data_IF_360517935893
#
_entry.id   IF_360517935893
#
_cell.length_a   1.000
_cell.length_b   1.000
_cell.length_c   1.000
_cell.angle_alpha   90.00
_cell.angle_beta   90.00
_cell.angle_gamma   90.00
#
_symmetry.space_group_name_H-M   'P 1'
#
loop_
_entity.id
_entity.type
_entity.pdbx_description
1 polymer ?
#
# COMPACT_ATOMS: atom_id res chain seq x y z
N UNK A 1 5.68 -25.27 11.40
CA UNK A 1 6.33 -24.43 12.74
C UNK A 1 6.54 -22.63 12.34
N UNK A 2 6.94 -22.53 11.09
CA UNK A 2 7.14 -20.79 10.72
C UNK A 2 6.05 -20.10 10.55
N UNK A 3 4.94 -21.00 9.81
CA UNK A 3 3.65 -19.83 9.73
C UNK A 3 3.22 -18.84 11.04
N UNK A 4 3.03 -20.02 12.24
CA UNK A 4 2.40 -20.10 13.21
C UNK A 4 3.16 -18.57 14.30
N UNK A 5 4.42 -18.87 14.36
CA UNK A 5 5.27 -17.70 14.31
C UNK A 5 5.12 -16.30 13.56
N UNK A 6 4.77 -16.46 12.77
CA UNK A 6 4.48 -15.44 11.79
C UNK A 6 3.58 -14.58 12.49
N UNK A 7 2.37 -15.80 11.87
CA UNK A 7 1.00 -14.63 12.60
C UNK A 7 0.72 -14.41 13.92
N UNK A 8 1.56 -14.93 14.65
CA UNK A 8 1.77 -14.41 16.13
C UNK A 8 2.54 -13.14 16.13
N UNK A 9 3.30 -12.45 15.72
CA UNK A 9 4.02 -11.54 15.30
C UNK A 9 3.58 -10.22 14.99
N UNK A 10 2.57 -10.54 13.53
CA UNK A 10 1.59 -9.89 13.03
C UNK A 10 0.49 -9.43 14.18
N UNK A 11 -0.09 -10.51 14.63
CA UNK A 11 -1.18 -9.73 15.81
C UNK A 11 -0.41 -9.07 17.01
N UNK A 12 0.65 -9.66 17.23
CA UNK A 12 1.30 -8.94 18.40
C UNK A 12 1.35 -7.61 18.14
N UNK A 13 2.34 -7.28 16.83
CA UNK A 13 2.16 -5.83 16.07
C UNK A 13 1.06 -5.09 16.17
N UNK A 14 -0.06 -5.64 15.67
CA UNK A 14 -1.18 -5.11 15.63
C UNK A 14 -1.79 -4.50 16.94
N UNK A 15 -1.73 -5.18 18.11
CA UNK A 15 -1.78 -4.69 19.19
C UNK A 15 -1.34 -3.29 19.89
N UNK A 16 -0.18 -3.41 19.42
CA UNK A 16 0.93 -2.27 19.73
C UNK A 16 0.89 -1.34 18.95
N UNK A 17 0.26 -1.00 17.91
CA UNK A 17 -0.19 0.25 16.92
C UNK A 17 -1.17 0.31 16.75
N UNK A 18 -2.78 -0.50 16.76
CA UNK A 18 -3.74 -0.10 16.98
C UNK A 18 -4.58 1.26 18.17
N UNK A 19 -3.33 1.19 19.24
CA UNK A 19 -3.71 2.20 20.30
C UNK A 19 -3.04 3.63 20.01
N UNK A 20 -2.15 3.44 18.72
CA UNK A 20 -2.05 4.75 18.33
C UNK A 20 -2.16 5.48 16.88
N UNK A 21 -3.43 4.63 15.93
CA UNK A 21 -3.80 5.00 14.64
C UNK A 21 -5.35 5.40 15.54
N UNK A 22 -5.20 6.64 15.99
CA UNK A 22 -6.26 7.45 16.03
C UNK A 22 -6.56 7.88 14.53
N UNK A 23 -7.43 7.56 14.03
CA UNK A 23 -8.33 8.55 12.78
C UNK A 23 -8.88 9.49 13.18
N UNK A 24 -7.82 10.63 12.94
CA UNK A 24 -8.06 11.82 12.92
C UNK A 24 -8.97 12.68 11.86
N UNK A 25 -8.86 12.21 10.92
CA UNK A 25 -9.42 12.76 9.36
C UNK A 25 -10.53 12.20 9.38
N UNK A 26 -11.70 12.62 8.63
CA UNK A 26 -12.80 11.92 8.06
C UNK A 26 -12.77 12.29 6.75
N UNK A 27 -12.37 10.85 5.73
CA UNK A 27 -12.40 11.62 4.20
C UNK A 27 -13.81 11.11 3.48
N UNK A 28 -14.18 11.67 2.71
CA UNK A 28 -15.98 11.72 2.01
C UNK A 28 -15.58 11.95 0.43
N UNK A 29 -15.93 10.27 -0.05
CA UNK A 29 -15.42 10.17 -1.26
C UNK A 29 -16.91 9.87 -1.81
N UNK A 30 -16.98 10.42 -3.28
CA UNK A 30 -18.11 10.45 -3.55
C UNK A 30 -18.61 12.06 -4.26
N UNK A 31 -19.64 11.88 -4.64
CA UNK A 31 -20.44 13.04 -4.61
C UNK A 31 -20.32 14.11 -3.89
N UNK A 32 -19.95 15.43 -3.95
CA UNK A 32 -19.67 16.29 -2.67
C UNK A 32 -18.37 16.54 -1.92
N UNK A 33 -17.85 15.43 -1.89
CA UNK A 33 -16.55 15.07 -1.22
C UNK A 33 -15.22 15.77 -1.97
N UNK A 34 -14.38 16.49 -1.02
CA UNK A 34 -13.21 16.44 -1.50
C UNK A 34 -12.48 15.25 -2.04
N UNK A 35 -12.84 14.53 -1.87
CA UNK A 35 -11.92 12.56 -2.35
C UNK A 35 -10.78 12.40 -1.79
N UNK A 36 -9.81 11.47 -2.18
CA UNK A 36 -8.57 12.03 -1.38
C UNK A 36 -7.30 12.73 -2.81
N UNK A 37 -6.62 13.57 -1.86
CA UNK A 37 -5.97 14.23 -2.83
C UNK A 37 -4.10 13.98 -2.71
N UNK A 38 -3.96 12.85 -1.70
CA UNK A 38 -2.65 12.57 -1.64
C UNK A 38 -2.23 10.96 -1.44
N UNK A 39 -1.96 10.34 -2.02
CA UNK A 39 -1.45 8.19 -2.17
C UNK A 39 -0.65 7.55 -2.35
N UNK A 40 -0.15 7.42 -1.71
CA UNK A 40 0.63 6.02 -1.77
C UNK A 40 0.52 4.68 -2.04
N UNK A 41 1.31 4.47 -3.25
CA UNK A 41 1.03 2.85 -3.80
C UNK A 41 2.11 2.22 -3.57
N UNK A 42 2.07 1.10 -2.83
CA UNK A 42 2.97 0.11 -2.32
C UNK A 42 2.72 -0.78 -3.48
N UNK A 43 4.04 -0.95 -4.75
CA UNK A 43 3.99 -1.67 -6.02
C UNK A 43 4.48 -3.08 -5.41
N UNK A 44 4.40 -3.88 -6.67
CA UNK A 44 4.67 -5.28 -6.50
C UNK A 44 5.99 -5.42 -7.31
N UNK A 45 7.34 -6.18 -6.42
CA UNK A 45 8.09 -6.83 -7.13
C UNK A 45 8.11 -7.73 -8.11
N UNK A 46 7.36 -8.20 -8.60
CA UNK A 46 7.08 -9.50 -8.86
C UNK A 46 6.68 -9.13 -10.58
N UNK A 47 7.72 -9.41 -11.27
CA UNK A 47 7.17 -8.74 -13.38
C UNK A 47 5.74 -9.39 -13.23
N UNK A 48 5.56 -10.23 -13.13
CA UNK A 48 4.15 -10.54 -13.48
C UNK A 48 2.80 -9.46 -12.86
N UNK A 49 3.16 -9.22 -11.68
CA UNK A 49 1.84 -8.25 -11.10
C UNK A 49 2.61 -7.21 -11.12
N UNK A 50 4.00 -6.74 -11.31
CA UNK A 50 4.61 -5.20 -11.72
C UNK A 50 3.60 -4.52 -13.07
N UNK A 51 3.68 -5.34 -14.53
CA UNK A 51 3.32 -5.01 -15.64
C UNK A 51 1.58 -4.67 -15.63
N UNK A 52 0.81 -5.47 -14.99
CA UNK A 52 -0.30 -4.83 -14.62
C UNK A 52 -0.62 -3.76 -13.86
N UNK A 53 0.33 -3.71 -12.83
CA UNK A 53 0.12 -2.42 -11.89
C UNK A 53 0.36 -1.16 -12.70
N UNK A 54 1.75 -1.61 -13.56
CA UNK A 54 2.46 -0.42 -14.31
C UNK A 54 1.22 0.09 -15.36
N UNK A 55 0.23 -0.49 -15.83
CA UNK A 55 -0.82 -0.12 -16.63
C UNK A 55 -1.60 0.71 -15.74
N UNK A 56 -1.78 0.54 -14.50
CA UNK A 56 -2.69 0.86 -13.90
C UNK A 56 -2.42 2.02 -13.74
N UNK A 57 -0.65 2.27 -12.68
CA UNK A 57 -0.92 3.51 -12.00
C UNK A 57 -0.58 4.75 -13.29
N UNK A 58 -0.22 4.43 -14.70
CA UNK A 58 -0.05 5.52 -15.65
C UNK A 58 -1.71 6.10 -16.00
N UNK A 59 -3.02 5.46 -15.53
CA UNK A 59 -4.12 5.63 -15.78
C UNK A 59 -4.66 6.60 -14.71
N UNK A 60 -3.42 6.34 -13.58
CA UNK A 60 -3.76 7.16 -12.22
C UNK A 60 -2.87 8.70 -12.23
N UNK A 61 -1.34 8.65 -12.70
CA UNK A 61 -0.62 9.36 -12.40
C UNK A 61 -0.77 10.93 -13.61
N UNK A 62 -1.82 10.91 -14.15
CA UNK A 62 -2.61 12.14 -15.31
C UNK A 62 -3.48 12.76 -14.59
N UNK A 63 -4.13 12.38 -13.26
CA UNK A 63 -4.58 13.48 -12.96
C UNK A 63 -3.92 14.63 -12.05
N UNK A 64 -4.68 15.97 -12.18
CA UNK A 64 -4.04 17.08 -12.29
C UNK A 64 -4.15 17.09 -10.20
N UNK A 65 -5.26 17.01 -10.16
CA UNK A 65 -5.44 17.36 -8.48
C UNK A 65 -5.20 16.15 -7.52
N UNK A 66 -4.38 15.46 -7.87
CA UNK A 66 -3.63 14.01 -7.02
C UNK A 66 -2.28 13.94 -7.12
N UNK A 67 -1.76 14.04 -5.63
CA UNK A 67 -0.35 13.93 -5.43
C UNK A 67 -0.31 12.68 -4.90
N UNK A 68 0.29 11.73 -6.26
CA UNK A 68 0.68 10.42 -5.87
C UNK A 68 2.00 10.22 -5.75
N UNK A 69 1.89 9.33 -4.58
CA UNK A 69 3.95 8.61 -4.37
C UNK A 69 3.88 6.81 -4.81
N UNK A 70 4.73 6.57 -4.87
CA UNK A 70 5.51 5.44 -4.69
C UNK A 70 6.56 4.80 -4.33
N UNK A 71 5.44 3.27 -2.93
CA UNK A 71 6.78 2.73 -2.74
C UNK A 71 7.79 1.20 -3.18
N UNK A 72 8.40 1.43 -3.96
CA UNK A 72 9.12 -0.02 -4.81
C UNK A 72 10.06 -0.61 -4.16
N UNK A 73 10.45 -1.49 -4.48
CA UNK A 73 11.69 -2.59 -3.59
C UNK A 73 12.68 -2.47 -5.03
N UNK A 74 14.27 -1.62 -4.58
CA UNK A 74 14.86 -1.73 -5.63
C UNK A 74 14.74 -2.49 -6.61
N UNK A 75 15.21 -3.88 -6.08
CA UNK A 75 15.62 -4.66 -7.19
C UNK A 75 13.95 -4.61 -8.52
N UNK A 76 13.03 -4.14 -8.06
CA UNK A 76 12.10 -3.80 -9.10
C UNK A 76 11.99 -2.53 -9.78
N UNK A 77 12.78 -1.80 -9.38
CA UNK A 77 12.50 0.01 -9.96
C UNK A 77 12.33 -0.19 -11.36
N UNK A 78 13.28 -0.73 -12.11
CA UNK A 78 13.54 -1.24 -13.08
C UNK A 78 11.75 -1.35 -14.38
N UNK A 79 11.08 -2.00 -13.10
CA UNK A 79 9.41 -2.51 -13.89
C UNK A 79 8.61 -1.66 -14.16
N UNK A 80 9.42 -0.24 -13.14
CA UNK A 80 8.49 1.03 -13.49
C UNK A 80 9.53 2.22 -13.90
N UNK A 81 10.06 1.95 -14.73
CA UNK A 81 10.71 2.84 -15.32
C UNK A 81 10.25 4.35 -15.84
N UNK A 82 8.55 4.18 -16.01
CA UNK A 82 8.15 5.32 -16.36
C UNK A 82 7.62 6.68 -15.30
N UNK A 83 7.52 5.81 -14.36
CA UNK A 83 7.13 7.01 -13.15
C UNK A 83 8.41 7.53 -12.95
N UNK A 84 8.49 9.17 -12.78
CA UNK A 84 8.70 10.54 -12.32
C UNK A 84 9.66 10.12 -10.83
N UNK A 85 10.52 9.86 -10.93
CA UNK A 85 12.00 9.15 -9.81
C UNK A 85 11.70 10.34 -8.54
N UNK A 86 11.33 11.47 -8.65
CA UNK A 86 10.38 12.52 -7.25
C UNK A 86 9.98 11.92 -6.44
N UNK A 87 9.29 11.02 -7.12
CA UNK A 87 7.56 10.56 -6.53
C UNK A 87 8.41 9.61 -5.74
N UNK A 88 9.05 8.30 -6.45
CA UNK A 88 9.39 7.53 -5.69
C UNK A 88 10.43 7.40 -4.66
N UNK A 89 10.01 6.68 -3.88
CA UNK A 89 10.37 5.95 -2.36
C UNK A 89 10.76 4.57 -2.39
N UNK A 90 12.46 4.26 -2.38
CA UNK A 90 12.73 3.15 -2.63
C UNK A 90 13.30 2.25 -1.47
N UNK A 91 13.04 1.34 -1.39
CA UNK A 91 13.54 0.32 -0.25
C UNK A 91 13.99 -0.88 -1.00
N UNK A 92 15.29 -1.54 0.28
CA UNK A 92 15.91 -2.85 0.02
C UNK A 92 15.87 -3.44 1.07
N UNK A 93 16.23 -5.10 0.94
CA UNK A 93 16.09 -6.16 2.12
C UNK A 93 16.80 -5.84 3.16
N UNK A 94 17.82 -4.62 2.92
CA UNK A 94 18.47 -4.60 4.05
C UNK A 94 17.94 -3.43 4.81
N UNK A 95 16.87 -2.88 4.54
CA UNK A 95 15.25 -1.90 5.67
C UNK A 95 15.09 -2.73 6.31
N UNK A 96 15.29 -4.12 6.28
CA UNK A 96 14.36 -4.83 7.63
C UNK A 96 15.32 -5.79 8.42
N UNK A 97 15.02 -5.63 9.81
CA UNK A 97 15.39 -6.59 10.82
C UNK A 97 14.89 -7.98 10.06
N UNK A 98 15.45 -9.04 10.70
CA UNK A 98 15.38 -10.64 10.77
C UNK A 98 13.72 -10.58 11.15
N UNK A 99 12.76 -10.18 11.84
CA UNK A 99 11.43 -9.98 12.09
C UNK A 99 11.18 -9.74 10.75
N UNK A 100 11.42 -8.98 9.72
CA UNK A 100 10.76 -8.10 8.75
C UNK A 100 10.38 -6.86 8.78
N UNK A 101 10.87 -6.37 9.95
CA UNK A 101 10.49 -5.09 10.50
C UNK A 101 11.22 -3.92 9.92
N UNK A 102 10.30 -3.30 9.72
CA UNK A 102 11.24 -1.90 9.14
C UNK A 102 12.35 -1.55 10.04
N UNK A 103 13.88 -1.21 9.76
CA UNK A 103 14.95 -0.49 10.76
C UNK A 103 14.78 0.68 10.11
N UNK A 104 15.42 0.36 8.88
CA UNK A 104 15.34 2.05 8.31
C UNK A 104 14.08 3.14 8.63
N UNK A 105 14.35 3.75 9.64
CA UNK A 105 13.80 4.78 10.27
C UNK A 105 13.54 6.07 9.57
N UNK A 106 14.32 6.55 8.66
CA UNK A 106 14.43 7.57 7.60
C UNK A 106 13.05 7.29 6.90
N UNK A 107 13.03 5.96 5.90
CA UNK A 107 11.88 5.79 4.76
C UNK A 107 10.77 6.15 5.74
N UNK A 108 10.77 5.07 7.23
CA UNK A 108 9.09 5.56 8.03
C UNK A 108 9.17 7.21 8.20
N UNK A 109 9.99 8.15 8.36
CA UNK A 109 9.18 9.38 8.64
C UNK A 109 9.46 9.94 7.33
N UNK A 110 9.97 9.84 6.33
CA UNK A 110 9.31 10.30 5.25
C UNK A 110 8.11 10.04 4.50
N UNK A 111 7.57 8.88 4.60
CA UNK A 111 6.33 8.55 4.58
C UNK A 111 5.56 8.88 5.64
N UNK A 112 5.29 9.52 6.44
CA UNK A 112 4.95 10.13 7.71
C UNK A 112 4.72 11.21 7.57
N UNK A 113 5.67 12.20 6.79
CA UNK A 113 5.81 13.40 6.93
C UNK A 113 4.68 14.06 5.67
N UNK A 114 4.82 13.13 4.49
CA UNK A 114 4.38 13.53 3.12
C UNK A 114 3.06 13.15 3.16
N UNK A 115 2.26 12.18 4.74
CA UNK A 115 0.74 12.36 5.32
C UNK A 115 -0.13 12.22 4.09
N UNK A 116 -0.09 11.11 3.65
CA UNK A 116 -1.14 10.08 2.80
C UNK A 116 -2.51 10.37 3.28
N UNK A 117 -3.25 10.72 2.58
CA UNK A 117 -4.83 10.52 2.71
C UNK A 117 -5.12 8.52 2.71
N UNK A 118 -5.05 7.80 1.94
CA UNK A 118 -5.13 6.66 1.57
C UNK A 118 -3.61 6.09 1.50
N UNK A 119 -3.09 5.05 1.81
CA UNK A 119 -2.32 3.89 1.49
C UNK A 119 -2.89 2.70 0.63
N UNK A 120 -2.35 2.41 -0.29
CA UNK A 120 -2.68 0.93 -1.27
C UNK A 120 -1.93 0.05 -1.80
N UNK A 121 -1.87 -0.85 -1.06
CA UNK A 121 -1.07 -2.17 -1.18
C UNK A 121 -1.37 -2.91 -2.42
N UNK A 122 -0.84 -2.98 -3.76
CA UNK A 122 -1.17 -3.51 -4.83
C UNK A 122 -0.52 -4.89 -5.01
N UNK A 123 0.18 -5.49 -4.07
CA UNK A 123 1.08 -6.73 -3.92
C UNK A 123 -0.52 -7.87 -3.56
N UNK A 124 -0.89 -8.50 -4.55
CA UNK A 124 -2.03 -9.76 -4.64
C UNK A 124 -1.26 -10.85 -3.25
N UNK A 125 -0.49 -10.91 -3.36
CA UNK A 125 0.38 -12.19 -2.22
C UNK A 125 0.59 -11.20 -0.87
N UNK A 126 0.24 -11.72 0.30
CA UNK A 126 0.41 -11.17 1.09
C UNK A 126 2.02 -11.32 2.09
N UNK A 127 2.65 -10.13 1.85
CA UNK A 127 3.81 -9.38 2.10
C UNK A 127 4.49 -9.11 3.94
N UNK A 128 4.63 -9.87 4.70
CA UNK A 128 4.81 -9.74 6.13
C UNK A 128 5.50 -8.25 6.52
N UNK A 129 6.76 -7.86 5.51
CA UNK A 129 7.56 -7.02 5.76
C UNK A 129 5.91 -5.44 5.55
N UNK A 130 5.58 -5.78 4.12
CA UNK A 130 4.61 -4.88 4.10
C UNK A 130 3.32 -4.88 5.47
N UNK A 131 2.91 -5.80 5.34
CA UNK A 131 2.03 -5.92 6.43
C UNK A 131 2.44 -5.57 8.10
N UNK A 132 3.55 -5.33 8.44
CA UNK A 132 4.34 -4.81 9.45
C UNK A 132 4.50 -3.09 8.92
N UNK A 133 5.29 -2.68 7.74
CA UNK A 133 4.62 -0.94 7.34
C UNK A 133 3.07 -0.61 7.47
N UNK A 134 2.36 -1.35 6.77
CA UNK A 134 0.94 -1.15 6.72
C UNK A 134 0.30 -0.74 8.66
N UNK A 135 0.57 -1.79 9.27
CA UNK A 135 0.54 -1.10 10.77
C UNK A 135 0.89 -0.10 11.27
N UNK A 136 1.89 0.39 10.50
CA UNK A 136 2.98 1.15 11.48
C UNK A 136 2.21 2.59 10.61
N UNK A 137 2.23 2.48 9.44
CA UNK A 137 1.59 3.87 8.61
C UNK A 137 0.32 4.78 9.32
N UNK A 138 0.03 6.04 9.82
CA UNK A 138 -0.80 6.40 10.11
C UNK A 138 -2.33 7.12 9.24
N UNK A 139 -2.14 6.41 7.86
CA UNK A 139 -3.06 6.55 7.03
C UNK A 139 -4.52 6.41 7.12
N UNK A 140 -5.81 7.21 7.08
CA UNK A 140 -6.90 6.67 7.56
C UNK A 140 -7.74 5.93 6.23
N UNK A 141 -6.95 5.68 5.36
CA UNK A 141 -7.62 4.47 4.30
C UNK A 141 -6.17 3.96 4.19
N UNK A 142 -6.81 2.90 4.23
CA UNK A 142 -5.46 1.66 4.07
C UNK A 142 -6.62 0.27 3.14
N UNK A 143 -5.77 0.73 1.86
CA UNK A 143 -6.33 -0.42 0.88
C UNK A 143 -5.76 -1.93 0.62
N UNK A 144 -5.64 -3.34 0.67
CA UNK A 144 -5.02 -4.02 -0.09
C UNK A 144 -6.15 -5.50 -0.53
N UNK A 145 -5.62 -6.73 -0.54
CA UNK A 145 -5.73 -7.44 -1.44
C UNK A 145 -6.63 -8.36 -0.28
N UNK A 146 -7.23 -9.38 -0.35
CA UNK A 146 -8.06 -10.02 0.81
C UNK A 146 -6.67 -11.26 0.84
N UNK A 147 -6.33 -11.62 2.01
CA UNK A 147 -5.45 -12.38 2.78
C UNK A 147 -5.24 -12.55 3.80
N UNK A 148 -4.90 -13.38 5.03
CA UNK A 148 -4.95 -13.93 5.88
C UNK A 148 -4.97 -13.13 7.56
N UNK A 149 -4.43 -11.79 7.13
CA UNK A 149 -4.83 -10.94 7.78
C UNK A 149 -5.16 -9.39 7.29
N UNK A 150 -5.91 -9.57 6.33
CA UNK A 150 -6.26 -8.16 5.87
C UNK A 150 -6.92 -7.84 6.32
N UNK A 151 -8.34 -8.39 7.26
CA UNK A 151 -8.87 -7.95 8.43
C UNK A 151 -8.35 -7.17 9.55
N UNK A 152 -7.21 -7.04 9.66
CA UNK A 152 -6.06 -6.61 10.67
C UNK A 152 -5.60 -5.61 10.12
N UNK A 153 -5.14 -5.39 9.20
CA UNK A 153 -4.03 -4.54 8.13
C UNK A 153 -5.26 -3.03 7.53
N UNK A 154 -6.22 -3.96 7.25
CA UNK A 154 -6.39 -2.89 6.02
C UNK A 154 -7.82 -2.10 6.47
N UNK A 155 -8.56 -1.27 5.61
CA UNK A 155 -9.41 -0.44 6.61
C UNK A 155 -11.16 -1.21 5.18
N UNK A 156 -10.02 -1.69 3.72
CA UNK A 156 -10.79 -1.62 2.87
C UNK A 156 -9.87 -2.77 2.39
N UNK A 157 -11.13 -4.26 2.02
CA UNK A 157 -10.25 -5.28 1.31
C UNK A 157 -10.94 -5.33 0.35
N UNK A 158 -10.17 -6.13 -0.89
CA UNK A 158 -10.16 -5.75 -2.56
C UNK A 158 -10.57 -7.77 -2.23
N UNK A 159 -11.82 -8.52 -2.64
CA UNK A 159 -11.53 -9.72 -3.07
C UNK A 159 -11.06 -9.47 -4.99
N UNK A 160 -9.71 -10.26 -4.90
CA UNK A 160 -9.52 -10.71 -6.44
C UNK A 160 -10.30 -11.41 -6.96
N UNK A 161 -10.33 -10.40 -8.46
CA UNK A 161 -11.35 -11.35 -9.78
C UNK A 161 -11.31 -12.98 -9.42
N UNK A 162 -12.40 -13.64 -9.98
CA UNK A 162 -12.92 -14.97 -9.38
C UNK A 162 -11.86 -15.74 -11.20
N UNK A 163 -11.93 -14.57 -12.30
CA UNK A 163 -11.70 -14.89 -13.63
C UNK A 163 -9.85 -14.20 -13.76
N UNK A 164 -9.90 -14.45 -12.34
CA UNK A 164 -8.00 -14.18 -12.58
C UNK A 164 -7.68 -12.59 -13.43
N UNK A 165 -8.61 -11.83 -14.16
CA UNK A 165 -7.77 -11.11 -14.54
C UNK A 165 -7.85 -9.55 -13.58
N UNK A 166 -6.75 -9.39 -13.35
CA UNK A 166 -5.62 -8.31 -12.26
C UNK A 166 -6.95 -6.67 -12.50
N UNK A 167 -6.29 -6.43 -14.10
CA UNK A 167 -7.21 -5.25 -14.63
C UNK A 167 -8.20 -4.95 -13.72
N UNK A 168 -9.44 -6.05 -13.73
CA UNK A 168 -10.66 -5.93 -12.73
C UNK A 168 -10.79 -5.48 -11.74
N UNK A 169 -9.45 -6.44 -10.73
CA UNK A 169 -9.50 -5.39 -9.07
C UNK A 169 -8.56 -4.32 -9.41
N UNK A 170 -7.72 -3.93 -9.74
CA UNK A 170 -6.92 -2.85 -10.01
C UNK A 170 -8.22 -1.68 -10.52
N UNK A 171 -9.45 -1.96 -10.85
CA UNK A 171 -10.56 -0.85 -11.44
C UNK A 171 -11.26 -0.38 -10.09
N UNK A 172 -11.58 -2.00 -9.05
CA UNK A 172 -12.22 -1.48 -7.97
C UNK A 172 -11.37 -0.68 -7.08
N UNK A 173 -9.98 -1.15 -7.25
CA UNK A 173 -9.43 0.34 -6.41
C UNK A 173 -9.45 2.22 -6.78
N UNK A 174 -10.09 1.98 -8.53
CA UNK A 174 -10.05 2.93 -8.58
C UNK A 174 -11.72 3.66 -8.22
N UNK A 175 -12.75 2.44 -8.48
CA UNK A 175 -13.77 3.08 -8.01
C UNK A 175 -13.81 3.80 -6.42
N UNK A 176 -13.06 2.75 -5.92
CA UNK A 176 -13.28 2.82 -4.36
C UNK A 176 -12.38 3.96 -3.82
N UNK A 177 -11.65 4.39 -4.43
CA UNK A 177 -11.02 6.00 -4.09
C UNK A 177 -11.44 6.85 -4.60
N UNK A 178 -12.43 6.50 -5.80
CA UNK A 178 -13.06 7.70 -6.71
C UNK A 178 -11.62 8.36 -7.55
N UNK A 179 -11.28 7.73 -7.75
CA UNK A 179 -10.08 8.04 -9.04
C UNK A 179 -10.77 7.98 -9.92
N UNK A 180 -11.87 8.15 -10.91
CA UNK A 180 -12.35 8.27 -11.84
C UNK A 180 -12.87 9.25 -11.92
#
# INVERSE_FOLDING_TARGET
MKIIWRNNLISLWYRLFRSKSKITKLIRIGAGGKGISSLLFILPSEKRFAQNASHFIKSVDNKEDLDVFYLIHQKATYLYSEIISSKIISFSDEDFNFLGVFKNRNIIKKIKSLGFDAVVDLNLSEKQTISFLMLELPSPIKVGFESVFSNKIYSIIIKPSPTGFLEKSFENVEKILGLK
#
